data_IF_925348661480
#
_entry.id   IF_925348661480
#
_cell.length_a   1.000
_cell.length_b   1.000
_cell.length_c   1.000
_cell.angle_alpha   90.00
_cell.angle_beta   90.00
_cell.angle_gamma   90.00
#
_symmetry.space_group_name_H-M   'P 1'
#
loop_
_entity.id
_entity.type
_entity.pdbx_description
1 polymer ?
#
# COMPACT_ATOMS: atom_id res chain seq x y z
N UNK A 1 -4.70 1.08 5.37
CA UNK A 1 -3.33 1.95 5.57
C UNK A 1 -3.14 1.38 7.27
N UNK A 2 -2.08 0.69 7.46
CA UNK A 2 -1.56 0.28 8.82
C UNK A 2 -2.06 1.19 9.56
N UNK A 3 -1.93 0.83 11.08
CA UNK A 3 -1.57 1.74 12.22
C UNK A 3 -0.02 1.90 12.65
N UNK A 4 0.74 3.05 12.01
CA UNK A 4 2.07 3.21 12.27
C UNK A 4 2.28 4.21 13.46
N UNK A 5 3.31 4.46 14.14
CA UNK A 5 3.61 5.30 14.90
C UNK A 5 4.17 6.32 13.94
N UNK A 6 4.38 7.61 14.58
CA UNK A 6 5.11 8.81 13.82
C UNK A 6 6.07 9.28 15.03
N UNK A 7 6.86 9.81 14.29
CA UNK A 7 8.01 10.39 15.14
C UNK A 7 8.55 12.11 14.22
N UNK A 8 8.72 12.98 14.89
CA UNK A 8 8.92 14.14 14.50
C UNK A 8 10.65 14.14 15.17
N UNK A 9 11.61 14.17 14.04
CA UNK A 9 12.88 14.51 14.36
C UNK A 9 12.98 16.46 14.01
N UNK A 10 13.44 17.14 15.22
CA UNK A 10 13.57 18.58 14.84
C UNK A 10 15.65 18.29 15.36
N UNK A 11 16.02 17.72 15.60
CA UNK A 11 17.03 16.88 16.12
C UNK A 11 17.80 17.25 14.17
N UNK A 12 19.12 17.92 13.80
CA UNK A 12 19.70 17.90 12.93
C UNK A 12 19.94 16.63 12.13
N UNK A 13 19.23 16.10 11.11
CA UNK A 13 19.31 14.92 10.35
C UNK A 13 20.84 15.07 9.68
N UNK A 14 21.46 14.28 9.86
CA UNK A 14 22.97 13.23 9.02
C UNK A 14 22.35 13.39 7.34
N UNK A 15 23.21 13.27 6.61
CA UNK A 15 23.18 12.77 5.13
C UNK A 15 22.79 13.80 4.44
N UNK A 16 22.56 14.88 4.40
CA UNK A 16 22.59 15.93 3.73
C UNK A 16 20.78 15.31 3.22
N UNK A 17 19.50 16.05 3.83
CA UNK A 17 18.57 15.38 3.35
C UNK A 17 17.81 15.64 2.32
N UNK A 18 17.14 15.15 1.37
CA UNK A 18 16.37 16.06 0.46
C UNK A 18 15.37 17.23 1.27
N UNK A 19 15.25 17.84 0.12
CA UNK A 19 13.96 19.10 0.38
C UNK A 19 12.47 18.78 1.55
N UNK A 20 11.68 17.52 0.78
CA UNK A 20 10.63 16.83 1.18
C UNK A 20 10.42 16.89 2.43
N UNK A 21 11.96 16.70 2.82
CA UNK A 21 11.85 16.25 4.40
C UNK A 21 12.79 17.06 5.31
N UNK A 22 13.67 17.74 4.40
CA UNK A 22 14.18 18.90 5.44
C UNK A 22 13.06 20.28 5.96
N UNK A 23 11.75 20.13 5.77
CA UNK A 23 10.80 20.80 6.76
C UNK A 23 10.84 20.26 8.26
N UNK A 24 10.92 21.91 9.13
CA UNK A 24 10.27 21.82 10.11
C UNK A 24 9.15 21.15 10.56
N UNK A 25 9.28 20.40 11.60
CA UNK A 25 7.83 19.42 11.66
C UNK A 25 7.57 18.30 10.71
N UNK A 26 8.29 17.52 10.17
CA UNK A 26 8.30 16.48 8.94
C UNK A 26 8.30 15.06 10.05
N UNK A 27 7.14 14.27 9.39
CA UNK A 27 6.72 13.33 10.06
C UNK A 27 7.31 12.32 9.81
N UNK A 28 7.94 11.35 10.19
CA UNK A 28 8.89 10.00 9.69
C UNK A 28 7.60 9.12 10.18
N UNK A 29 7.72 7.92 9.84
CA UNK A 29 6.94 6.26 10.02
C UNK A 29 7.87 5.60 10.50
N UNK A 30 7.54 5.00 12.05
CA UNK A 30 8.42 3.75 12.84
C UNK A 30 7.72 3.01 12.87
N UNK A 31 8.24 1.81 13.26
CA UNK A 31 7.67 0.38 13.36
C UNK A 31 8.22 -0.41 14.71
N UNK A 32 8.82 0.87 15.83
CA UNK A 32 9.91 -0.28 16.64
C UNK A 32 9.29 -0.16 17.95
N UNK A 33 8.14 1.21 17.84
CA UNK A 33 7.44 1.45 19.48
C UNK A 33 6.23 0.81 19.04
N UNK A 34 5.35 0.34 20.62
CA UNK A 34 4.05 0.37 21.13
C UNK A 34 3.10 0.53 19.41
N UNK A 35 1.86 -0.06 19.41
CA UNK A 35 1.56 -0.28 18.68
C UNK A 35 0.04 0.24 19.11
N UNK A 36 0.47 1.60 19.24
CA UNK A 36 -0.36 2.64 19.99
C UNK A 36 -0.78 4.03 19.93
N UNK A 37 -0.68 3.93 18.33
CA UNK A 37 -1.02 5.36 17.93
C UNK A 37 -0.12 6.44 18.16
N UNK A 38 1.08 6.67 18.78
CA UNK A 38 1.77 7.63 19.48
C UNK A 38 2.83 7.96 18.57
N UNK A 39 3.11 10.09 18.84
CA UNK A 39 3.83 10.76 18.38
C UNK A 39 4.63 11.02 19.40
N UNK A 40 5.53 10.53 18.84
CA UNK A 40 7.13 10.84 19.19
C UNK A 40 7.72 12.20 18.77
N UNK A 41 8.65 12.77 19.90
CA UNK A 41 9.21 13.64 19.27
C UNK A 41 10.89 13.79 19.57
N UNK A 42 12.04 13.76 18.64
CA UNK A 42 12.91 14.23 19.09
C UNK A 42 13.43 15.60 18.83
N UNK A 43 13.66 16.64 19.78
CA UNK A 43 13.84 18.04 20.20
C UNK A 43 15.19 18.41 19.76
N UNK A 44 15.19 19.46 19.10
CA UNK A 44 16.62 19.90 18.98
C UNK A 44 17.79 19.98 19.28
N UNK A 45 17.69 19.60 20.94
CA UNK A 45 18.43 19.99 21.57
C UNK A 45 19.13 18.34 22.37
N UNK A 46 18.14 17.42 21.77
CA UNK A 46 18.51 15.78 21.31
C UNK A 46 17.54 15.36 22.36
N UNK A 47 16.82 15.85 23.33
CA UNK A 47 16.03 15.05 24.25
C UNK A 47 14.68 14.23 23.63
N UNK A 48 14.54 13.16 23.64
CA UNK A 48 12.97 12.42 23.44
C UNK A 48 11.78 13.08 23.96
N UNK A 49 10.65 12.87 23.20
CA UNK A 49 9.81 13.16 24.11
C UNK A 49 9.18 12.01 25.27
N UNK A 50 9.51 10.98 25.31
CA UNK A 50 9.86 9.87 26.48
C UNK A 50 10.85 10.36 27.15
N UNK A 51 10.87 10.78 28.44
CA UNK A 51 11.97 10.64 29.28
C UNK A 51 12.47 9.47 29.74
N UNK A 52 12.40 8.29 29.78
CA UNK A 52 12.11 7.02 30.15
C UNK A 52 13.11 5.94 29.23
N UNK A 53 13.05 6.65 28.02
CA UNK A 53 12.82 5.60 26.99
C UNK A 53 14.29 5.24 27.21
N UNK A 54 14.98 3.97 26.86
CA UNK A 54 16.32 3.68 26.17
C UNK A 54 16.63 2.58 25.62
N UNK A 55 16.75 2.66 24.01
CA UNK A 55 16.21 1.59 23.02
C UNK A 55 16.91 2.54 21.84
N UNK A 56 16.98 1.60 20.84
CA UNK A 56 16.79 2.33 19.20
C UNK A 56 15.85 2.86 18.76
N UNK A 57 15.71 3.77 17.67
CA UNK A 57 14.23 3.84 17.14
C UNK A 57 15.21 3.60 15.95
N UNK A 58 14.47 3.34 14.65
CA UNK A 58 14.57 2.99 13.52
C UNK A 58 13.37 3.73 12.64
N UNK A 59 13.36 4.69 11.78
CA UNK A 59 12.47 5.55 11.14
C UNK A 59 12.50 6.10 10.04
N UNK A 60 11.83 5.87 9.19
CA UNK A 60 11.65 5.85 7.69
C UNK A 60 10.57 7.06 7.16
N UNK A 61 11.08 7.24 6.02
CA UNK A 61 10.21 8.18 4.86
C UNK A 61 10.70 7.67 3.31
N UNK A 62 9.28 8.31 2.61
CA UNK A 62 9.61 7.99 0.86
C UNK A 62 8.99 9.05 0.39
N UNK A 63 9.32 9.77 -0.69
CA UNK A 63 8.60 10.25 -0.97
C UNK A 63 7.28 10.05 -2.41
N UNK A 64 6.98 8.31 -2.07
CA UNK A 64 6.21 7.45 -2.96
C UNK A 64 4.76 7.88 -2.46
N UNK A 65 3.98 8.21 -3.49
CA UNK A 65 2.57 8.28 -3.29
C UNK A 65 1.40 6.81 -3.40
N UNK A 66 2.51 6.15 -4.52
CA UNK A 66 1.64 5.04 -5.27
C UNK A 66 2.69 3.84 -5.34
N UNK A 67 2.30 2.49 -5.06
CA UNK A 67 2.72 1.34 -5.43
C UNK A 67 1.92 0.24 -6.07
N UNK A 68 2.24 -0.17 -7.36
CA UNK A 68 1.57 -1.19 -8.07
C UNK A 68 2.67 -1.93 -8.86
N UNK A 69 2.35 -1.67 -10.16
CA UNK A 69 3.14 -2.49 -11.09
C UNK A 69 4.64 -1.90 -11.28
N UNK A 70 4.60 -0.77 -10.82
CA UNK A 70 5.86 0.59 -10.32
C UNK A 70 5.71 1.42 -9.54
N UNK A 71 6.49 1.83 -9.33
CA UNK A 71 6.59 3.32 -8.04
C UNK A 71 6.66 4.97 -8.46
N UNK A 72 5.49 5.52 -8.00
CA UNK A 72 5.17 6.51 -8.62
C UNK A 72 5.56 7.61 -7.50
N UNK A 73 5.68 8.54 -7.99
CA UNK A 73 5.61 10.08 -6.76
C UNK A 73 4.78 10.71 -7.42
N UNK A 74 4.31 11.89 -6.80
CA UNK A 74 3.32 13.32 -7.03
C UNK A 74 3.74 13.44 -8.49
N UNK A 75 5.02 13.85 -9.09
CA UNK A 75 5.81 14.69 -10.11
C UNK A 75 6.41 13.58 -11.13
N UNK A 76 6.82 12.76 -10.52
CA UNK A 76 7.61 11.88 -11.47
C UNK A 76 8.90 12.59 -11.39
N UNK A 77 9.24 12.90 -10.27
CA UNK A 77 10.91 12.70 -9.56
C UNK A 77 10.97 11.57 -9.05
N UNK A 78 12.36 11.26 -9.04
CA UNK A 78 12.82 9.51 -9.01
C UNK A 78 12.51 9.49 -7.88
N UNK A 79 12.06 8.42 -7.48
CA UNK A 79 11.91 7.30 -5.85
C UNK A 79 12.84 7.59 -5.20
N UNK A 80 12.54 8.19 -3.74
CA UNK A 80 13.76 8.48 -2.75
C UNK A 80 13.15 8.25 -1.69
N UNK A 81 13.84 6.96 -0.69
CA UNK A 81 13.44 6.15 0.20
C UNK A 81 14.90 6.26 1.29
N UNK A 82 14.53 7.14 2.50
CA UNK A 82 15.80 7.23 3.72
C UNK A 82 14.80 6.29 4.61
N UNK A 83 15.90 5.94 5.86
CA UNK A 83 16.10 5.41 7.01
C UNK A 83 17.13 5.91 7.74
N UNK A 84 16.92 6.38 9.34
CA UNK A 84 17.87 6.75 9.85
C UNK A 84 17.61 5.54 11.39
N UNK A 85 18.33 5.78 12.35
CA UNK A 85 18.21 4.73 13.44
C UNK A 85 19.43 6.00 14.45
N UNK A 86 18.21 6.20 15.47
CA UNK A 86 18.46 6.99 16.66
C UNK A 86 18.45 5.77 18.19
N UNK A 87 19.69 6.45 18.39
CA UNK A 87 20.09 5.78 20.14
C UNK A 87 19.85 6.45 21.02
N UNK A 88 18.63 6.19 22.03
CA UNK A 88 18.56 7.35 22.82
C UNK A 88 18.33 6.30 24.36
N UNK A 89 19.12 7.03 25.23
CA UNK A 89 19.11 6.65 26.92
C UNK A 89 18.78 7.43 27.63
N UNK A 90 17.89 6.93 28.26
CA UNK A 90 17.01 7.75 29.17
C UNK A 90 16.41 9.16 28.69
N UNK A 91 15.89 8.89 27.66
CA UNK A 91 15.31 10.41 26.59
C UNK A 91 16.39 10.90 26.31
N UNK A 92 17.39 11.01 26.21
CA UNK A 92 18.61 11.67 25.62
C UNK A 92 19.18 11.04 24.79
N UNK A 93 19.06 11.40 22.88
CA UNK A 93 19.80 11.03 22.26
C UNK A 93 21.18 10.71 22.33
N UNK A 94 22.14 9.55 22.24
CA UNK A 94 23.21 9.35 21.85
C UNK A 94 24.06 9.63 20.82
N UNK A 95 23.04 8.51 19.77
CA UNK A 95 23.15 9.00 18.35
C UNK A 95 22.65 9.13 17.43
N UNK A 96 22.72 9.34 16.09
CA UNK A 96 21.74 9.40 15.06
C UNK A 96 22.26 9.26 13.83
N UNK A 97 22.19 8.29 13.09
CA UNK A 97 22.56 8.12 11.66
C UNK A 97 22.06 7.74 10.73
N UNK A 98 21.98 7.76 9.40
CA UNK A 98 21.47 7.83 7.88
C UNK A 98 21.64 6.00 7.92
N UNK A 99 20.93 5.06 7.90
CA UNK A 99 21.31 3.77 7.48
C UNK A 99 21.11 3.33 6.10
N UNK A 100 20.04 3.77 5.76
CA UNK A 100 19.62 4.07 3.91
C UNK A 100 19.24 5.13 3.05
N UNK A 101 19.75 5.41 2.29
CA UNK A 101 19.84 6.66 1.39
C UNK A 101 19.49 5.96 0.10
N UNK A 102 18.19 5.65 -0.53
CA UNK A 102 18.17 4.89 -1.64
C UNK A 102 17.30 5.35 -3.15
N UNK A 103 17.93 5.62 -3.67
CA UNK A 103 17.31 6.21 -5.67
C UNK A 103 16.86 5.54 -6.24
N UNK A 104 15.75 5.22 -6.84
CA UNK A 104 15.41 4.89 -7.84
C UNK A 104 14.39 5.36 -8.31
N UNK A 105 13.99 4.91 -9.88
CA UNK A 105 12.77 4.46 -11.02
C UNK A 105 11.71 5.46 -10.51
N UNK A 106 11.36 6.03 -11.11
CA UNK A 106 8.99 6.46 -10.83
C UNK A 106 9.06 7.36 -11.88
N UNK A 107 7.48 6.99 -11.73
CA UNK A 107 6.83 7.86 -12.79
C UNK A 107 5.77 8.60 -12.19
N UNK A 108 5.29 9.63 -12.92
CA UNK A 108 4.25 10.49 -11.94
C UNK A 108 3.02 9.87 -11.89
N UNK A 109 2.50 10.32 -10.99
CA UNK A 109 1.26 9.43 -10.09
C UNK A 109 -0.11 9.31 -11.19
N UNK A 110 0.01 10.64 -12.49
CA UNK A 110 -0.82 10.71 -13.46
C UNK A 110 -0.73 9.74 -14.68
N UNK A 111 0.40 9.03 -14.62
CA UNK A 111 0.52 7.32 -15.22
C UNK A 111 0.17 6.22 -14.85
N UNK A 112 -0.21 6.54 -13.36
CA UNK A 112 -0.59 4.78 -12.71
C UNK A 112 -1.73 4.80 -13.01
N UNK A 113 -2.10 3.60 -13.88
CA UNK A 113 -3.36 3.21 -14.78
C UNK A 113 -3.60 2.34 -13.10
N UNK A 114 -4.94 2.38 -13.30
CA UNK A 114 -6.16 1.59 -12.30
C UNK A 114 -6.91 0.32 -13.37
N UNK A 115 -6.82 -0.98 -13.30
CA UNK A 115 -7.48 -1.86 -14.31
C UNK A 115 -9.34 -1.80 -13.69
N UNK A 116 -9.69 -1.50 -15.28
CA UNK A 116 -11.34 -1.15 -15.27
C UNK A 116 -11.77 -2.08 -15.84
N UNK A 117 -12.10 -2.83 -15.39
CA UNK A 117 -13.00 -3.79 -16.26
C UNK A 117 -14.44 -3.47 -16.47
N UNK A 118 -14.85 -3.44 -17.91
CA UNK A 118 -16.02 -2.81 -18.54
C UNK A 118 -17.17 -4.19 -17.94
N UNK A 119 -17.95 -3.36 -16.80
CA UNK A 119 -19.18 -4.13 -16.20
C UNK A 119 -20.29 -4.01 -17.61
N UNK A 120 -21.11 -5.17 -17.70
CA UNK A 120 -22.23 -4.96 -18.77
C UNK A 120 -23.64 -5.00 -17.49
N UNK A 121 -23.50 -4.48 -16.51
CA UNK A 121 -24.47 -3.99 -15.97
C UNK A 121 -24.08 -2.84 -14.96
N UNK A 122 -25.15 -1.96 -14.45
CA UNK A 122 -24.49 -0.86 -13.53
C UNK A 122 -24.84 -1.55 -12.02
N UNK A 123 -23.49 -1.04 -11.58
CA UNK A 123 -22.86 -1.87 -10.03
C UNK A 123 -24.44 -1.40 -9.21
N UNK A 124 -25.18 0.05 -9.07
CA UNK A 124 -26.01 0.48 -8.44
C UNK A 124 -27.29 -1.04 -8.42
N UNK A 125 -27.76 -1.26 -9.74
CA UNK A 125 -28.34 -1.92 -9.88
C UNK A 125 -28.16 -3.52 -9.48
N UNK A 126 -27.30 -3.93 -9.36
CA UNK A 126 -26.53 -4.91 -8.54
C UNK A 126 -26.27 -5.09 -7.41
N UNK A 127 -25.91 -3.98 -6.43
CA UNK A 127 -25.92 -4.00 -5.26
C UNK A 127 -27.50 -4.07 -4.72
N UNK A 128 -28.37 -2.98 -4.91
CA UNK A 128 -29.99 -3.62 -5.08
C UNK A 128 -30.53 -4.79 -5.09
N UNK A 129 -29.89 -5.99 -5.59
CA UNK A 129 -30.29 -6.92 -6.01
C UNK A 129 -29.89 -7.98 -4.74
N UNK A 130 -31.61 -8.34 -4.89
CA UNK A 130 -31.19 -9.55 -3.79
C UNK A 130 -30.71 -10.98 -4.32
N UNK A 131 -29.36 -11.33 -3.55
CA UNK A 131 -28.91 -12.20 -3.84
C UNK A 131 -28.74 -13.57 -3.14
N UNK A 132 -28.96 -13.35 -2.39
CA UNK A 132 -29.63 -14.64 -1.21
C UNK A 132 -30.03 -16.02 -2.10
N UNK A 133 -29.51 -17.18 -2.23
CA UNK A 133 -29.92 -18.18 -2.83
C UNK A 133 -29.83 -18.67 -4.27
N UNK A 134 -29.04 -17.39 -4.94
CA UNK A 134 -28.04 -17.56 -6.12
C UNK A 134 -26.42 -18.37 -6.02
N UNK A 135 -26.13 -18.55 -7.05
CA UNK A 135 -24.92 -18.68 -7.33
C UNK A 135 -23.83 -18.09 -7.78
N UNK A 136 -22.99 -18.34 -7.72
CA UNK A 136 -21.59 -17.17 -8.09
C UNK A 136 -20.36 -17.76 -8.42
N UNK A 137 -19.64 -17.50 -9.39
CA UNK A 137 -17.93 -17.61 -9.27
C UNK A 137 -17.09 -16.45 -8.33
N UNK A 138 -16.37 -17.14 -7.41
CA UNK A 138 -15.56 -16.35 -7.19
C UNK A 138 -14.00 -16.46 -7.31
N UNK A 139 -13.50 -15.59 -7.46
CA UNK A 139 -11.78 -15.17 -8.03
C UNK A 139 -11.26 -14.82 -6.41
N UNK A 140 -10.13 -15.78 -6.27
CA UNK A 140 -9.27 -15.82 -4.74
C UNK A 140 -8.23 -14.75 -5.40
N UNK A 141 -7.71 -14.66 -4.51
CA UNK A 141 -5.86 -13.75 -4.38
C UNK A 141 -5.08 -14.60 -5.45
N UNK A 142 -5.35 -16.37 -5.15
CA UNK A 142 -4.66 -17.14 -5.83
C UNK A 142 -5.03 -17.36 -7.15
N UNK A 143 -6.00 -16.64 -7.68
CA UNK A 143 -6.41 -16.92 -9.18
C UNK A 143 -7.55 -18.10 -9.33
N UNK A 144 -7.58 -18.87 -8.44
CA UNK A 144 -8.55 -19.71 -8.18
C UNK A 144 -10.06 -19.41 -8.43
N UNK A 145 -10.60 -19.74 -9.06
CA UNK A 145 -12.20 -19.24 -9.55
C UNK A 145 -13.14 -20.94 -8.70
N UNK A 146 -13.64 -20.56 -7.92
CA UNK A 146 -15.05 -21.52 -7.53
C UNK A 146 -16.47 -21.16 -7.66
N UNK A 147 -17.25 -21.91 -7.18
CA UNK A 147 -18.80 -21.91 -7.02
C UNK A 147 -18.95 -21.43 -5.45
N UNK A 148 -19.80 -20.39 -5.65
CA UNK A 148 -20.18 -20.31 -4.21
C UNK A 148 -21.68 -20.17 -4.44
N UNK A 149 -22.47 -20.13 -3.33
CA UNK A 149 -23.84 -19.97 -2.73
C UNK A 149 -23.96 -18.77 -1.87
N UNK A 150 -25.10 -17.56 -1.99
CA UNK A 150 -25.03 -16.73 -0.92
C UNK A 150 -25.84 -17.36 -0.06
N UNK A 151 -25.62 -17.44 0.79
CA UNK A 151 -26.57 -17.97 2.09
C UNK A 151 -27.11 -17.38 3.17
N UNK A 152 -26.48 -15.93 3.12
CA UNK A 152 -27.06 -14.14 3.79
C UNK A 152 -26.82 -13.32 3.21
N UNK A 153 -27.40 -11.76 3.63
CA UNK A 153 -26.93 -11.34 3.03
C UNK A 153 -27.30 -9.91 4.31
N UNK A 154 -27.01 -8.35 4.19
CA UNK A 154 -27.39 -7.82 4.49
C UNK A 154 -27.01 -5.77 3.23
N UNK A 155 -27.15 -5.11 4.15
CA UNK A 155 -27.22 -3.79 3.02
C UNK A 155 -25.29 -3.56 2.75
N UNK A 156 -24.67 -4.15 3.94
CA UNK A 156 -23.20 -3.87 3.29
C UNK A 156 -22.29 -5.48 3.02
N UNK A 157 -22.90 -6.61 3.85
CA UNK A 157 -22.09 -7.47 2.96
C UNK A 157 -22.80 -8.73 2.63
N UNK A 158 -22.77 -9.78 2.16
CA UNK A 158 -22.91 -11.01 2.01
C UNK A 158 -21.97 -12.45 2.80
N UNK A 159 -23.02 -12.83 3.00
CA UNK A 159 -22.26 -14.54 3.47
C UNK A 159 -22.63 -15.72 2.26
N UNK A 160 -21.52 -16.07 1.54
CA UNK A 160 -21.23 -16.95 0.90
C UNK A 160 -21.02 -18.41 1.70
N UNK A 161 -21.41 -19.46 0.86
CA UNK A 161 -21.20 -20.99 1.02
C UNK A 161 -20.12 -21.50 -0.19
N UNK A 162 -18.96 -22.11 0.28
CA UNK A 162 -18.28 -23.04 -0.91
C UNK A 162 -18.89 -24.58 -0.50
N UNK A 163 -17.93 -25.21 -1.93
CA UNK A 163 -19.21 -26.76 -1.77
C UNK A 163 -18.71 -27.64 -1.20
N UNK A 164 -17.17 -27.13 -0.58
CA UNK A 164 -16.87 -27.67 0.86
C UNK A 164 -17.30 -27.61 2.20
N UNK A 165 -18.82 -26.41 1.96
CA UNK A 165 -19.14 -26.09 3.30
C UNK A 165 -18.72 -25.08 4.19
N UNK A 166 -17.72 -24.42 3.85
CA UNK A 166 -17.19 -23.67 4.36
C UNK A 166 -17.72 -22.18 3.99
N UNK A 167 -17.90 -20.99 4.88
CA UNK A 167 -18.44 -19.77 4.57
C UNK A 167 -17.43 -18.77 4.42
N UNK A 168 -17.83 -17.59 3.63
CA UNK A 168 -16.21 -16.53 3.89
C UNK A 168 -17.83 -15.62 4.03
N UNK A 169 -17.42 -14.01 4.72
CA UNK A 169 -17.84 -12.95 4.97
C UNK A 169 -17.32 -11.39 3.16
N UNK A 170 -18.05 -11.42 2.82
CA UNK A 170 -17.85 -10.36 1.26
C UNK A 170 -18.76 -9.02 1.98
N UNK A 171 -18.13 -7.89 1.74
CA UNK A 171 -18.39 -6.73 1.29
C UNK A 171 -19.19 -6.87 0.40
N UNK A 172 -20.09 -6.25 0.15
CA UNK A 172 -21.16 -5.38 -0.84
C UNK A 172 -20.39 -4.87 -2.01
N UNK A 173 -19.81 -3.86 -1.59
CA UNK A 173 -18.41 -3.19 -2.51
C UNK A 173 -17.18 -3.47 -3.07
N UNK A 174 -17.15 -4.82 -2.62
CA UNK A 174 -16.06 -5.67 -3.21
C UNK A 174 -16.83 -6.84 -4.59
N UNK A 175 -18.19 -6.65 -4.89
CA UNK A 175 -19.01 -7.86 -5.64
C UNK A 175 -18.28 -7.74 -7.29
N UNK A 176 -18.13 -6.34 -7.61
CA UNK A 176 -17.68 -6.79 -9.20
C UNK A 176 -16.61 -6.75 -9.69
N UNK A 177 -15.41 -7.12 -8.37
CA UNK A 177 -14.19 -7.87 -8.05
C UNK A 177 -14.16 -9.30 -8.22
N UNK A 178 -14.68 -9.63 -7.33
CA UNK A 178 -14.80 -11.14 -6.59
C UNK A 178 -15.80 -11.77 -6.97
N UNK A 179 -17.18 -11.22 -7.38
CA UNK A 179 -18.38 -12.17 -7.72
C UNK A 179 -18.85 -11.94 -8.90
N UNK A 180 -18.88 -13.29 -9.92
CA UNK A 180 -18.97 -13.92 -11.28
C UNK A 180 -20.71 -14.42 -11.43
N UNK A 181 -21.31 -13.68 -12.54
CA UNK A 181 -22.63 -15.04 -12.47
C UNK A 181 -22.72 -15.91 -13.32
N UNK A 182 -21.49 -16.19 -14.00
CA UNK A 182 -20.76 -17.51 -14.65
C UNK A 182 -19.19 -17.40 -14.79
N UNK A 183 -19.36 -18.86 -14.79
CA UNK A 183 -17.15 -19.28 -15.42
C UNK A 183 -16.85 -18.33 -15.92
N UNK A 184 -17.69 -17.99 -17.08
CA UNK A 184 -17.35 -17.71 -18.85
C UNK A 184 -16.24 -16.07 -18.69
N UNK A 185 -17.16 -15.56 -17.92
CA UNK A 185 -17.31 -13.77 -17.52
C UNK A 185 -15.98 -13.94 -16.31
N UNK A 186 -15.90 -14.62 -15.48
CA UNK A 186 -14.76 -14.57 -14.28
C UNK A 186 -13.55 -15.06 -14.96
N UNK A 187 -13.64 -15.67 -15.72
CA UNK A 187 -12.56 -16.19 -16.84
C UNK A 187 -11.86 -15.37 -17.74
N UNK A 188 -13.10 -14.45 -18.33
CA UNK A 188 -12.80 -13.22 -19.17
C UNK A 188 -11.85 -12.68 -18.00
N UNK A 189 -12.63 -11.84 -17.52
CA UNK A 189 -12.51 -10.81 -16.21
C UNK A 189 -10.47 -11.43 -15.69
N UNK A 190 -10.49 -12.93 -15.43
CA UNK A 190 -9.59 -13.25 -15.06
C UNK A 190 -8.04 -12.89 -16.00
N UNK A 191 -8.83 -13.40 -17.58
CA UNK A 191 -7.60 -12.87 -18.39
C UNK A 191 -7.37 -11.35 -18.92
N UNK A 192 -8.42 -10.77 -18.88
CA UNK A 192 -8.32 -9.14 -19.20
C UNK A 192 -7.41 -8.33 -18.21
N UNK A 193 -7.85 -9.11 -16.79
CA UNK A 193 -6.51 -8.45 -15.87
C UNK A 193 -5.42 -8.93 -15.68
N UNK A 194 -5.10 -10.41 -16.39
CA UNK A 194 -3.37 -10.56 -16.46
C UNK A 194 -2.97 -10.01 -17.60
N UNK A 195 -3.58 -10.02 -18.40
CA UNK A 195 -3.24 -8.72 -20.00
C UNK A 195 -2.56 -7.53 -19.36
N UNK A 196 -3.91 -6.83 -18.61
CA UNK A 196 -3.24 -5.65 -18.16
C UNK A 196 -2.01 -5.74 -17.21
N UNK A 197 -1.97 -5.80 -16.48
CA UNK A 197 -0.68 -6.85 -15.22
C UNK A 197 0.49 -6.96 -16.33
N UNK A 198 0.66 -8.05 -17.12
CA UNK A 198 1.27 -8.00 -18.12
C UNK A 198 2.01 -6.82 -18.77
N UNK A 199 1.23 -5.94 -19.26
CA UNK A 199 1.13 -4.82 -20.10
C UNK A 199 1.76 -3.78 -19.41
N UNK A 200 1.49 -3.36 -18.40
CA UNK A 200 2.11 -2.39 -17.21
C UNK A 200 3.46 -3.34 -16.35
N UNK A 201 3.69 -4.51 -16.34
CA UNK A 201 4.94 -4.56 -15.82
C UNK A 201 5.73 -4.58 -16.68
N UNK A 202 5.89 -5.17 -18.13
CA UNK A 202 6.31 -4.82 -19.37
C UNK A 202 6.56 -3.19 -19.53
N UNK A 203 5.62 -2.24 -19.77
CA UNK A 203 6.09 -0.40 -19.53
C UNK A 203 6.84 -0.81 -18.58
N UNK A 204 6.44 -0.77 -17.41
CA UNK A 204 7.76 -0.75 -15.97
C UNK A 204 9.09 -0.98 -16.01
N UNK A 205 9.40 -1.97 -17.01
CA UNK A 205 10.48 -3.26 -16.58
C UNK A 205 11.53 -2.06 -17.76
N UNK A 206 10.78 -1.68 -19.15
CA UNK A 206 11.32 -0.68 -20.07
C UNK A 206 11.88 0.37 -19.53
N UNK A 207 10.77 0.95 -19.10
CA UNK A 207 11.13 2.29 -17.93
C UNK A 207 12.44 2.25 -16.91
N UNK A 208 12.49 1.38 -15.92
CA UNK A 208 13.76 0.85 -15.58
C UNK A 208 15.16 0.67 -16.39
N UNK A 209 14.75 0.07 -16.98
CA UNK A 209 15.93 -0.09 -17.96
C UNK A 209 16.52 1.52 -18.79
N UNK A 210 16.32 2.21 -19.04
CA UNK A 210 15.92 2.97 -19.86
C UNK A 210 16.50 4.00 -19.06
N UNK A 211 15.77 4.16 -17.56
CA UNK A 211 16.38 4.90 -16.45
C UNK A 211 18.05 4.61 -15.57
N UNK A 212 18.07 2.94 -15.64
CA UNK A 212 19.50 2.85 -15.61
C UNK A 212 20.37 2.88 -16.84
N UNK A 213 20.18 3.11 -17.70
CA UNK A 213 21.01 3.08 -19.03
C UNK A 213 21.33 4.90 -18.92
N UNK A 214 20.48 5.65 -18.57
CA UNK A 214 20.40 6.85 -18.03
C UNK A 214 21.24 7.42 -17.27
N UNK A 215 21.39 6.80 -16.01
CA UNK A 215 22.21 6.93 -15.03
C UNK A 215 23.44 6.02 -14.64
N UNK A 216 23.95 5.26 -15.70
CA UNK A 216 24.88 4.78 -15.41
C UNK A 216 25.31 3.45 -14.31
N UNK A 217 24.08 3.10 -14.16
CA UNK A 217 24.00 1.93 -13.15
C UNK A 217 24.31 0.12 -13.77
#
# INVERSE_FOLDING_TARGET
MGMFDYIVCKYKLPGDPPDFVAKDGYTFQTKDLECCLYNYTIYADGTFSDPSFTGSIVFYTSNIVGSDYGVYTSDGSDAISLEYKAEIVRGKLLSLIETEYTVGPALPIDKMKIFVYPQKENNLERIAEKMKGKQFYVLTHDDNLFPVTVVAENEHQICVQKENGDFDIMNKSFIDHLLWNSLEEAEAYKKARKEFCDTQKAEWDRYVKEWNEKYSL
#
